data_IF_865857495378
#
_entry.id   IF_865857495378
#
_cell.length_a   1.000
_cell.length_b   1.000
_cell.length_c   1.000
_cell.angle_alpha   90.00
_cell.angle_beta   90.00
_cell.angle_gamma   90.00
#
_symmetry.space_group_name_H-M   'P 1'
#
loop_
_entity.id
_entity.type
_entity.pdbx_description
1 polymer ?
#
# COMPACT_ATOMS: atom_id res chain seq x y z
N UNK A 1 -15.84 8.82 -23.37
CA UNK A 1 -15.28 8.88 -22.17
C UNK A 1 -13.31 8.49 -22.37
N UNK A 2 -12.37 8.89 -21.45
CA UNK A 2 -11.15 8.51 -21.61
C UNK A 2 -10.69 7.24 -21.38
N UNK A 3 -10.06 6.58 -22.19
CA UNK A 3 -9.89 5.25 -21.86
C UNK A 3 -8.08 5.23 -21.06
N UNK A 4 -9.02 4.72 -20.13
CA UNK A 4 -7.37 4.60 -19.11
C UNK A 4 -6.53 3.38 -19.38
N UNK A 5 -5.43 3.19 -19.56
CA UNK A 5 -4.44 1.86 -19.46
C UNK A 5 -4.69 1.12 -18.15
N UNK A 6 -4.90 0.08 -18.16
CA UNK A 6 -4.86 -0.76 -17.20
C UNK A 6 -3.45 -1.55 -16.34
N UNK A 7 -3.26 -2.46 -15.62
CA UNK A 7 -2.14 -3.20 -15.75
C UNK A 7 -1.92 -4.38 -16.62
N UNK A 8 -2.68 -4.87 -17.45
CA UNK A 8 -2.73 -5.60 -18.64
C UNK A 8 -2.69 -4.62 -20.11
N UNK A 9 -2.43 -3.63 -19.95
CA UNK A 9 -2.30 -2.97 -20.99
C UNK A 9 -0.35 -2.26 -21.16
N UNK A 10 0.02 -2.81 -19.92
CA UNK A 10 1.28 -2.71 -19.60
C UNK A 10 2.60 -3.58 -18.78
N UNK A 11 3.63 -3.52 -19.51
CA UNK A 11 4.68 -4.53 -19.28
C UNK A 11 5.67 -3.80 -18.04
N UNK A 12 5.52 -4.75 -16.82
CA UNK A 12 6.21 -3.86 -15.70
C UNK A 12 7.32 -4.44 -15.12
N UNK A 13 8.01 -5.86 -15.87
CA UNK A 13 9.12 -6.81 -15.81
C UNK A 13 10.26 -6.30 -15.81
N UNK A 14 11.29 -6.00 -14.82
CA UNK A 14 12.51 -5.29 -14.37
C UNK A 14 12.33 -3.63 -14.34
N UNK A 15 11.30 -3.18 -14.39
CA UNK A 15 10.55 -2.08 -14.73
C UNK A 15 10.67 -1.43 -12.74
N UNK A 16 10.89 0.03 -12.35
CA UNK A 16 10.26 0.41 -11.20
C UNK A 16 8.83 0.82 -10.93
N UNK A 17 8.03 0.46 -10.34
CA UNK A 17 6.76 0.65 -10.10
C UNK A 17 6.25 1.73 -9.17
N UNK A 18 5.48 2.57 -9.64
CA UNK A 18 5.55 4.19 -8.50
C UNK A 18 3.80 3.06 -8.21
N UNK A 19 3.44 3.00 -7.18
CA UNK A 19 1.92 2.49 -6.48
C UNK A 19 1.51 3.35 -6.07
N UNK A 20 0.15 4.36 -6.09
CA UNK A 20 -0.49 4.90 -4.86
C UNK A 20 -1.51 4.04 -4.54
N UNK A 21 -1.45 4.40 -3.36
CA UNK A 21 -2.49 3.17 -2.66
C UNK A 21 -3.27 4.13 -1.59
N UNK A 22 -4.11 3.33 -1.12
CA UNK A 22 -4.66 4.16 0.17
C UNK A 22 -5.14 3.20 1.25
N UNK A 23 -3.30 3.31 2.37
CA UNK A 23 -3.90 2.49 3.33
C UNK A 23 -4.05 3.29 4.75
N UNK A 24 -4.70 4.82 4.65
CA UNK A 24 -5.54 5.54 5.60
C UNK A 24 -6.50 4.11 6.55
N UNK A 25 -5.63 3.77 7.46
CA UNK A 25 -6.65 2.81 8.64
C UNK A 25 -6.68 3.68 9.86
N UNK A 26 -7.73 2.78 10.57
CA UNK A 26 -8.44 3.47 12.36
C UNK A 26 -7.29 3.56 13.07
N UNK A 27 -6.71 4.15 13.38
CA UNK A 27 -5.71 4.28 14.81
C UNK A 27 -6.22 4.62 16.23
N UNK A 28 -5.52 3.34 17.03
CA UNK A 28 -6.04 3.70 18.01
C UNK A 28 -5.14 5.26 19.16
N UNK A 29 -6.28 5.98 19.48
CA UNK A 29 -5.88 7.23 20.04
C UNK A 29 -4.49 7.22 20.97
N UNK A 30 -4.33 6.17 21.70
CA UNK A 30 -3.58 6.25 23.00
C UNK A 30 -2.69 5.29 22.44
N UNK A 31 -2.71 4.13 22.04
CA UNK A 31 -1.36 3.65 21.33
C UNK A 31 -1.06 3.24 20.25
N UNK A 32 -1.14 4.54 19.48
CA UNK A 32 -0.95 5.24 18.13
C UNK A 32 -0.71 3.43 17.10
N UNK A 33 -1.53 2.50 17.78
CA UNK A 33 -1.14 1.21 16.74
C UNK A 33 -2.58 1.40 15.55
N UNK A 34 -2.19 0.60 14.11
CA UNK A 34 -2.98 0.75 13.61
C UNK A 34 -4.34 -0.45 13.98
N UNK A 35 -5.27 -0.59 13.85
CA UNK A 35 -6.36 -1.19 14.98
C UNK A 35 -7.20 -1.93 13.69
N UNK A 36 -7.10 -1.63 12.29
CA UNK A 36 -7.56 -2.62 10.88
C UNK A 36 -6.88 -2.21 9.98
N UNK A 37 -6.28 -3.39 9.41
CA UNK A 37 -5.18 -3.62 8.23
C UNK A 37 -6.25 -4.18 7.04
N UNK A 38 -7.40 -4.01 6.97
CA UNK A 38 -8.20 -4.30 5.93
C UNK A 38 -7.75 -3.58 4.52
N UNK A 39 -7.59 -2.44 4.87
CA UNK A 39 -7.26 -1.72 3.25
C UNK A 39 -5.88 -2.27 2.65
N UNK A 40 -4.54 -2.30 3.93
CA UNK A 40 -3.48 -2.99 3.46
C UNK A 40 -3.85 -4.00 3.03
N UNK A 41 -4.14 -4.92 3.43
CA UNK A 41 -4.45 -6.42 2.64
C UNK A 41 -5.36 -6.40 1.41
N UNK A 42 -6.03 -5.62 1.26
CA UNK A 42 -6.81 -5.58 0.36
C UNK A 42 -5.88 -4.75 -0.88
N UNK A 43 -4.91 -4.00 -0.82
CA UNK A 43 -3.92 -3.66 -2.04
C UNK A 43 -2.96 -4.86 -2.36
N UNK A 44 -2.59 -5.08 -1.10
CA UNK A 44 -1.32 -6.12 -0.85
C UNK A 44 -1.42 -7.44 -1.52
N UNK A 45 -2.66 -8.04 -1.26
CA UNK A 45 -2.98 -9.18 -1.36
C UNK A 45 -3.49 -9.14 -3.30
N UNK A 46 -3.71 -7.95 -3.99
CA UNK A 46 -4.36 -7.69 -4.92
C UNK A 46 -3.17 -6.78 -5.80
N UNK A 47 -3.09 -5.45 -6.10
CA UNK A 47 -2.35 -5.05 -7.18
C UNK A 47 -0.66 -4.92 -6.64
N UNK A 48 -0.54 -5.08 -5.47
CA UNK A 48 1.09 -4.56 -4.90
C UNK A 48 1.63 -6.54 -5.07
N UNK A 49 0.73 -7.13 -4.78
CA UNK A 49 1.22 -9.00 -5.35
C UNK A 49 1.50 -8.76 -6.65
N UNK A 50 0.23 -8.61 -7.48
CA UNK A 50 0.37 -9.07 -8.69
C UNK A 50 1.62 -8.54 -9.70
N UNK A 51 1.86 -7.30 -9.03
CA UNK A 51 3.06 -6.10 -10.03
C UNK A 51 4.22 -6.77 -9.27
N UNK A 52 4.46 -7.58 -8.17
CA UNK A 52 5.75 -7.98 -7.48
C UNK A 52 5.92 -9.40 -8.10
N UNK A 53 5.24 -10.24 -8.81
CA UNK A 53 4.80 -11.39 -9.31
C UNK A 53 5.63 -11.41 -10.93
N UNK A 54 4.73 -10.01 -11.05
CA UNK A 54 4.93 -9.99 -12.58
C UNK A 54 6.47 -9.46 -12.44
N UNK A 55 7.39 -8.93 -11.49
CA UNK A 55 8.74 -8.64 -11.65
C UNK A 55 9.39 -7.69 -11.40
N UNK A 56 7.77 -6.79 -11.07
CA UNK A 56 8.57 -5.03 -11.21
C UNK A 56 9.07 -4.82 -9.49
N UNK A 57 9.70 -4.19 -9.13
CA UNK A 57 9.99 -3.44 -8.22
C UNK A 57 9.36 -2.57 -8.30
N UNK A 58 8.52 -2.41 -6.82
CA UNK A 58 7.40 -1.94 -6.48
C UNK A 58 7.91 -1.12 -5.62
N UNK A 59 7.13 0.72 -5.87
CA UNK A 59 7.39 1.87 -4.66
C UNK A 59 6.22 2.05 -4.46
N UNK A 60 5.76 2.09 -3.05
CA UNK A 60 4.33 1.99 -2.44
C UNK A 60 4.59 3.41 -1.44
N UNK A 61 3.25 4.32 -2.53
CA UNK A 61 2.99 5.45 -1.82
C UNK A 61 1.50 5.77 -1.19
N UNK A 62 1.77 6.28 0.18
CA UNK A 62 0.15 5.88 0.52
C UNK A 62 0.45 7.33 1.78
N UNK A 63 -0.50 7.48 2.45
CA UNK A 63 -0.79 8.43 4.14
C UNK A 63 -1.67 7.55 4.97
N UNK A 64 -1.38 8.02 5.88
CA UNK A 64 -2.06 8.26 6.99
C UNK A 64 -2.52 9.44 7.61
N UNK A 65 -3.84 9.34 8.22
CA UNK A 65 -4.23 10.89 8.90
C UNK A 65 -4.08 12.17 7.93
N UNK A 66 -4.31 13.18 8.95
CA UNK A 66 -4.02 14.35 8.20
C UNK A 66 -2.76 15.33 8.94
N UNK A 67 -2.18 16.22 8.62
CA UNK A 67 -1.35 17.06 9.89
C UNK A 67 -2.57 17.63 10.82
N UNK A 68 -1.85 17.03 12.19
CA UNK A 68 -2.79 17.82 13.41
C UNK A 68 -4.13 16.76 13.96
N UNK A 69 -3.80 15.73 13.13
CA UNK A 69 -5.31 14.39 13.56
C UNK A 69 -4.44 14.10 14.36
N UNK A 70 -5.18 13.33 15.52
CA UNK A 70 -4.33 12.37 16.21
C UNK A 70 -3.50 10.83 15.83
N UNK A 71 -4.26 10.69 14.50
CA UNK A 71 -4.18 9.31 13.73
C UNK A 71 -3.09 9.62 12.49
N UNK A 72 -2.12 10.65 12.85
CA UNK A 72 -1.24 11.19 11.74
C UNK A 72 0.38 10.73 12.36
N UNK A 73 0.32 9.41 11.99
CA UNK A 73 1.36 8.92 12.78
C UNK A 73 2.31 8.19 10.87
N UNK A 74 3.19 7.76 10.98
CA UNK A 74 4.41 7.66 10.23
C UNK A 74 4.08 6.03 9.32
N UNK A 75 4.59 5.57 8.27
CA UNK A 75 3.98 4.75 7.37
C UNK A 75 4.50 3.44 8.03
N UNK A 76 5.52 3.39 8.96
CA UNK A 76 6.23 2.22 9.26
C UNK A 76 5.44 0.90 9.85
N UNK A 77 4.78 1.20 10.88
CA UNK A 77 3.27 0.34 10.56
C UNK A 77 2.87 -0.38 9.91
N UNK A 78 2.41 0.12 8.47
CA UNK A 78 1.53 0.20 7.54
C UNK A 78 2.60 -0.94 6.46
N UNK A 79 3.88 -0.35 6.66
CA UNK A 79 5.08 -1.17 6.24
C UNK A 79 5.18 -2.47 6.12
N UNK A 80 5.32 -2.46 7.52
CA UNK A 80 5.65 -4.44 8.60
C UNK A 80 4.22 -5.02 8.31
N UNK A 81 2.85 -4.44 8.38
CA UNK A 81 1.63 -4.90 8.06
C UNK A 81 1.91 -5.61 6.59
N UNK A 82 2.36 -4.66 5.78
CA UNK A 82 2.57 -4.82 4.50
C UNK A 82 3.69 -6.55 4.04
N UNK A 83 4.46 -6.53 4.44
CA UNK A 83 6.00 -7.21 4.66
C UNK A 83 4.67 -8.57 5.20
N UNK A 84 4.52 -9.02 5.97
CA UNK A 84 4.11 -10.46 6.32
C UNK A 84 2.59 -10.08 5.42
N UNK A 85 2.05 -9.55 5.12
CA UNK A 85 1.05 -9.92 3.85
C UNK A 85 1.08 -10.38 2.81
N UNK A 86 2.73 -10.12 2.36
CA UNK A 86 3.18 -10.79 0.95
C UNK A 86 4.28 -11.52 1.37
N UNK A 87 4.78 -11.99 2.40
CA UNK A 87 5.78 -12.73 3.43
C UNK A 87 7.16 -11.96 2.37
N UNK A 88 7.47 -10.95 2.26
CA UNK A 88 8.28 -10.29 1.77
C UNK A 88 9.18 -9.44 2.84
N UNK A 89 10.02 -8.91 3.23
CA UNK A 89 10.74 -8.01 4.18
C UNK A 89 10.45 -6.32 3.67
#
# INVERSE_FOLDING_TARGET
MVKFLTLDDVDVKNKVVLVRVDFNSPVDPETKKVIDDTRIRAHGETTIKELAEKGAKVVVLAHQGRKGDPDFIPLKQHAEILGKVLSKP
#
